data_IF_378791595445
#
_entry.id   IF_378791595445
#
_cell.length_a   1.000
_cell.length_b   1.000
_cell.length_c   1.000
_cell.angle_alpha   90.00
_cell.angle_beta   90.00
_cell.angle_gamma   90.00
#
_symmetry.space_group_name_H-M   'P 1'
#
loop_
_entity.id
_entity.type
_entity.pdbx_description
1 polymer ?
#
# COMPACT_ATOMS: atom_id res chain seq x y z
N UNK A 1 -59.81 -31.31 -13.13
CA UNK A 1 -59.16 -30.14 -14.10
C UNK A 1 -58.37 -29.16 -12.48
N UNK A 2 -57.13 -28.90 -12.47
CA UNK A 2 -56.92 -28.30 -11.44
C UNK A 2 -56.39 -26.78 -11.88
N UNK A 3 -57.21 -25.78 -11.67
CA UNK A 3 -56.26 -24.04 -12.11
C UNK A 3 -55.78 -24.03 -10.99
N UNK A 4 -54.51 -23.61 -11.37
CA UNK A 4 -53.34 -23.44 -10.55
C UNK A 4 -53.14 -21.52 -11.33
N UNK A 5 -53.79 -20.60 -10.52
CA UNK A 5 -53.46 -19.08 -10.82
C UNK A 5 -52.93 -18.59 -9.73
N UNK A 6 -51.71 -17.63 -9.75
CA UNK A 6 -51.12 -16.21 -9.41
C UNK A 6 -49.86 -16.76 -8.90
N UNK A 7 -48.71 -16.41 -9.74
CA UNK A 7 -48.17 -15.00 -9.20
C UNK A 7 -47.30 -14.73 -10.48
N UNK A 8 -47.89 -13.55 -11.11
CA UNK A 8 -46.74 -12.08 -11.74
C UNK A 8 -46.15 -11.24 -10.90
N UNK A 9 -45.75 -10.85 -10.89
CA UNK A 9 -44.40 -10.04 -10.72
C UNK A 9 -43.17 -9.18 -10.99
N UNK A 10 -43.28 -9.30 -12.41
CA UNK A 10 -42.20 -8.67 -12.56
C UNK A 10 -41.68 -7.20 -12.26
N UNK A 11 -40.02 -6.88 -11.79
CA UNK A 11 -40.43 -5.92 -10.98
C UNK A 11 -39.01 -5.46 -10.51
N UNK A 12 -38.46 -4.63 -11.70
CA UNK A 12 -36.76 -4.13 -11.87
C UNK A 12 -37.17 -3.25 -11.00
N UNK A 13 -36.03 -2.56 -10.07
CA UNK A 13 -35.16 -1.67 -9.97
C UNK A 13 -33.53 -1.96 -9.40
N UNK A 14 -32.97 -1.39 -10.38
CA UNK A 14 -31.30 -1.23 -10.12
C UNK A 14 -30.97 -0.26 -9.02
N UNK A 15 -31.00 -0.53 -7.71
CA UNK A 15 -29.90 -0.38 -6.90
C UNK A 15 -29.10 0.20 -6.82
N UNK A 16 -28.66 1.27 -7.37
CA UNK A 16 -26.81 1.81 -6.84
C UNK A 16 -26.36 1.57 -5.72
N UNK A 17 -26.55 0.40 -5.02
CA UNK A 17 -26.09 -0.22 -3.86
C UNK A 17 -24.57 -0.62 -4.24
N UNK A 18 -23.48 -0.45 -3.40
CA UNK A 18 -22.24 -0.42 -3.23
C UNK A 18 -21.83 -1.84 -3.33
N UNK A 19 -21.18 -2.77 -4.33
CA UNK A 19 -20.51 -4.21 -3.86
C UNK A 19 -21.26 -4.74 -2.60
N UNK A 20 -22.43 -5.94 -2.37
CA UNK A 20 -22.37 -6.46 -1.44
C UNK A 20 -20.72 -7.77 -1.59
N UNK A 21 -19.71 -7.44 -0.97
CA UNK A 21 -18.61 -7.95 -0.59
C UNK A 21 -18.84 -9.40 -0.49
N UNK A 22 -18.67 -9.88 -1.32
CA UNK A 22 -18.63 -11.79 -0.84
C UNK A 22 -18.55 -11.76 0.30
N UNK A 23 -18.72 -12.70 0.72
CA UNK A 23 -18.80 -13.05 2.35
C UNK A 23 -17.42 -13.56 2.98
N UNK A 24 -16.64 -14.42 1.65
CA UNK A 24 -15.38 -14.86 1.27
C UNK A 24 -14.27 -13.83 1.03
N UNK A 25 -14.85 -13.16 0.50
CA UNK A 25 -13.74 -11.49 0.55
C UNK A 25 -14.04 -10.59 1.60
N UNK A 26 -14.83 -10.36 2.67
CA UNK A 26 -15.51 -9.72 3.88
C UNK A 26 -14.30 -9.74 4.84
N UNK A 27 -13.38 -11.29 4.85
CA UNK A 27 -12.51 -12.13 5.36
C UNK A 27 -10.99 -11.81 5.36
N UNK A 28 -10.86 -11.47 3.80
CA UNK A 28 -9.57 -11.55 3.37
C UNK A 28 -9.73 -9.67 3.09
N UNK A 29 -10.30 -8.62 3.24
CA UNK A 29 -10.42 -7.49 3.42
C UNK A 29 -10.19 -7.22 4.85
N UNK A 30 -11.27 -7.68 6.05
CA UNK A 30 -10.50 -7.43 7.28
C UNK A 30 -9.09 -7.67 7.52
N UNK A 31 -8.48 -8.89 7.09
CA UNK A 31 -7.20 -9.34 7.50
C UNK A 31 -6.15 -8.25 6.35
N UNK A 32 -6.73 -7.88 4.98
CA UNK A 32 -5.92 -6.97 5.03
C UNK A 32 -6.03 -5.40 5.26
N UNK A 33 -6.87 -5.05 6.35
CA UNK A 33 -7.04 -3.62 6.96
C UNK A 33 -6.60 -3.98 8.26
N UNK A 34 -6.26 -5.21 8.75
CA UNK A 34 -6.01 -5.60 10.38
C UNK A 34 -4.58 -5.25 10.12
N UNK A 35 -3.89 -6.12 8.79
CA UNK A 35 -2.06 -5.75 8.88
C UNK A 35 -1.95 -4.52 8.30
N UNK A 36 -2.81 -4.09 7.43
CA UNK A 36 -2.49 -2.30 7.51
C UNK A 36 -1.91 -1.53 8.52
N UNK A 37 -3.05 -1.92 9.56
CA UNK A 37 -3.30 -0.91 11.05
C UNK A 37 -1.64 -1.33 11.49
N UNK A 38 -1.56 -2.58 11.78
CA UNK A 38 -0.35 -2.60 12.43
C UNK A 38 0.89 -2.37 12.05
N UNK A 39 0.99 -2.47 10.63
CA UNK A 39 2.25 -1.78 9.48
C UNK A 39 2.31 -0.49 9.62
N UNK A 40 1.24 -0.04 10.10
CA UNK A 40 1.30 1.91 10.26
C UNK A 40 1.71 2.27 11.79
N UNK A 41 1.19 1.21 12.43
CA UNK A 41 1.73 1.83 13.95
C UNK A 41 3.30 1.16 14.11
N UNK A 42 3.84 0.47 13.67
CA UNK A 42 5.09 -0.36 13.82
C UNK A 42 5.60 1.17 12.70
N UNK A 43 5.48 1.32 11.50
CA UNK A 43 6.10 2.73 10.72
C UNK A 43 6.11 3.97 11.61
N UNK A 44 5.25 4.23 12.74
CA UNK A 44 5.37 5.18 13.60
C UNK A 44 6.09 5.16 15.12
N UNK A 45 6.49 3.86 15.32
CA UNK A 45 7.71 3.45 16.09
C UNK A 45 8.81 3.61 15.71
N UNK A 46 9.01 3.22 14.69
CA UNK A 46 10.41 3.30 14.00
C UNK A 46 10.73 5.01 13.26
N UNK A 47 10.07 5.77 13.07
CA UNK A 47 9.82 7.16 12.87
C UNK A 47 10.24 7.71 14.01
N UNK A 48 9.34 7.77 15.41
CA UNK A 48 9.69 8.23 16.55
C UNK A 48 11.05 8.08 16.85
N UNK A 49 11.56 6.69 16.98
CA UNK A 49 13.00 6.19 17.10
C UNK A 49 14.25 6.85 16.45
N UNK A 50 13.40 6.99 14.93
CA UNK A 50 14.90 7.52 13.94
C UNK A 50 14.87 9.12 14.56
N UNK A 51 13.49 9.92 14.59
CA UNK A 51 13.30 11.31 15.06
C UNK A 51 14.24 11.45 16.72
N UNK A 52 14.35 10.65 17.50
CA UNK A 52 15.17 10.44 18.66
C UNK A 52 16.43 10.42 18.40
N UNK A 53 16.93 9.69 17.44
CA UNK A 53 18.42 9.06 17.01
C UNK A 53 19.06 10.62 16.58
N UNK A 54 18.16 11.08 15.17
CA UNK A 54 18.65 12.07 14.66
C UNK A 54 18.81 13.64 15.19
N UNK A 55 18.64 13.72 16.17
CA UNK A 55 18.56 14.60 17.06
C UNK A 55 20.81 14.97 17.61
N UNK A 56 21.73 13.59 17.19
CA UNK A 56 22.62 13.54 17.84
C UNK A 56 23.27 13.61 16.91
N UNK A 57 23.22 13.90 15.21
CA UNK A 57 23.53 14.20 14.00
C UNK A 57 23.57 15.19 13.25
N UNK A 58 24.31 16.19 12.64
CA UNK A 58 24.61 16.99 11.93
C UNK A 58 24.17 16.62 10.70
N UNK A 59 23.07 17.38 9.63
CA UNK A 59 22.77 17.59 8.44
C UNK A 59 23.87 16.64 7.60
N UNK A 60 24.84 16.76 7.70
CA UNK A 60 25.84 16.16 6.75
C UNK A 60 26.30 14.81 6.97
N UNK A 61 26.23 14.53 8.36
CA UNK A 61 26.13 12.90 8.43
C UNK A 61 24.84 12.24 8.26
N UNK A 62 23.84 12.81 8.40
CA UNK A 62 22.12 12.33 8.28
C UNK A 62 22.33 11.77 6.83
N UNK A 63 22.79 12.73 6.25
CA UNK A 63 22.85 12.89 4.36
C UNK A 63 23.86 11.45 4.01
N UNK A 64 24.97 11.31 4.74
CA UNK A 64 25.88 10.27 4.42
C UNK A 64 25.28 8.91 4.90
N UNK A 65 24.73 8.95 5.88
CA UNK A 65 23.73 7.39 6.11
C UNK A 65 22.64 6.87 5.24
N UNK A 66 21.86 8.39 5.23
CA UNK A 66 20.60 8.45 4.22
C UNK A 66 20.50 7.79 2.64
N UNK A 67 21.86 8.70 2.11
CA UNK A 67 21.80 8.71 0.86
C UNK A 67 22.19 7.49 0.23
N UNK A 68 22.78 6.51 0.91
CA UNK A 68 23.43 4.94 0.30
C UNK A 68 21.94 3.92 0.26
N UNK A 69 21.10 3.93 1.50
CA UNK A 69 19.95 3.65 1.64
C UNK A 69 18.83 3.52 0.83
N UNK A 70 18.52 5.16 0.04
CA UNK A 70 17.72 5.49 -0.56
C UNK A 70 17.77 4.54 -2.02
N UNK A 71 18.71 5.06 -2.17
CA UNK A 71 19.73 4.81 -3.25
C UNK A 71 19.19 2.75 -3.45
N UNK A 72 19.27 2.21 -2.23
CA UNK A 72 19.46 0.68 -2.30
C UNK A 72 17.80 0.34 -2.35
N UNK A 73 17.40 1.21 -1.26
CA UNK A 73 15.97 0.71 -1.42
C UNK A 73 15.27 1.13 -3.19
N UNK A 74 15.33 2.23 -3.75
CA UNK A 74 14.93 2.38 -5.01
C UNK A 74 15.52 1.09 -6.28
N UNK A 75 16.72 0.70 -5.98
CA UNK A 75 16.69 0.08 -6.58
C UNK A 75 16.37 -1.92 -5.90
N UNK A 76 16.18 -2.25 -4.79
CA UNK A 76 14.65 -2.83 -4.76
C UNK A 76 13.35 -3.07 -5.25
N UNK A 77 12.81 -1.57 -5.06
CA UNK A 77 11.43 -1.62 -5.20
C UNK A 77 11.53 -1.55 -7.18
N UNK A 78 12.74 -1.59 -7.66
CA UNK A 78 13.03 -1.21 -9.27
C UNK A 78 12.21 -0.24 -10.01
N UNK A 79 12.95 1.07 -9.02
CA UNK A 79 12.26 2.23 -9.25
C UNK A 79 13.42 3.02 -9.44
N UNK A 80 14.72 2.68 -10.28
CA UNK A 80 15.90 3.17 -10.65
C UNK A 80 15.48 4.53 -11.46
N UNK A 81 15.65 5.83 -10.96
CA UNK A 81 15.42 6.73 -11.73
C UNK A 81 16.37 6.30 -12.84
N UNK A 82 15.99 7.02 -13.97
CA UNK A 82 17.10 6.64 -15.15
C UNK A 82 17.97 7.67 -15.16
N UNK A 83 18.20 8.51 -14.54
CA UNK A 83 19.30 9.33 -14.79
C UNK A 83 20.78 9.25 -13.95
N UNK A 84 20.44 8.17 -13.14
CA UNK A 84 21.62 7.19 -13.31
C UNK A 84 22.76 6.35 -13.96
N UNK A 85 22.16 6.27 -14.98
CA UNK A 85 22.38 5.18 -16.67
C UNK A 85 23.70 6.37 -17.36
N UNK A 86 24.38 7.86 -17.09
CA UNK A 86 24.61 8.22 -18.07
C UNK A 86 26.05 8.40 -17.35
N UNK A 87 26.72 8.40 -16.44
CA UNK A 87 27.42 8.19 -15.26
C UNK A 87 28.17 7.12 -14.88
N UNK A 88 28.28 5.68 -15.69
CA UNK A 88 28.45 4.36 -15.29
C UNK A 88 29.09 4.20 -17.00
N UNK A 89 29.22 5.10 -18.35
CA UNK A 89 29.35 4.47 -19.11
C UNK A 89 30.40 5.69 -19.58
N UNK A 90 31.51 6.33 -19.18
CA UNK A 90 32.56 7.04 -19.65
C UNK A 90 33.68 6.96 -18.57
N UNK A 91 34.10 5.42 -18.73
CA UNK A 91 35.76 5.78 -18.38
C UNK A 91 36.33 3.78 -18.33
N UNK A 92 36.78 4.02 -19.48
CA UNK A 92 37.57 3.05 -20.68
C UNK A 92 36.67 1.90 -21.15
#
# INVERSE_FOLDING_TARGET
MVTSTSNTAAGSNPSSGKHIIPEDKTDEVKALIARYVLLKIEQKKIEAKLAEIAKYYDDESLRTIFEPIGESMMGVIGLESSHNRKNKGSTV
#
